data_IF_973628138419
#
_entry.id   IF_973628138419
#
_cell.length_a   1.000
_cell.length_b   1.000
_cell.length_c   1.000
_cell.angle_alpha   90.00
_cell.angle_beta   90.00
_cell.angle_gamma   90.00
#
_symmetry.space_group_name_H-M   'P 1'
#
loop_
_entity.id
_entity.type
_entity.pdbx_description
1 polymer ?
#
# COMPACT_ATOMS: atom_id res chain seq x y z
N UNK A 1 31.64 17.68 14.36
CA UNK A 1 30.74 17.57 13.27
C UNK A 1 29.85 16.75 13.52
N UNK A 2 28.71 17.68 12.84
CA UNK A 2 27.57 17.30 12.43
C UNK A 2 27.55 16.07 11.76
N UNK A 3 26.62 14.94 12.60
CA UNK A 3 25.99 14.08 12.01
C UNK A 3 25.32 14.53 10.06
N UNK A 4 25.76 13.93 9.04
CA UNK A 4 24.78 13.83 7.59
C UNK A 4 23.40 13.74 7.63
N UNK A 5 22.82 12.83 8.36
CA UNK A 5 21.73 12.03 8.62
C UNK A 5 20.77 13.41 9.38
N UNK A 6 21.61 13.85 10.21
CA UNK A 6 20.71 15.11 10.98
C UNK A 6 20.73 16.39 10.19
N UNK A 7 21.97 16.25 9.38
CA UNK A 7 21.84 17.95 9.01
C UNK A 7 21.51 18.14 7.81
N UNK A 8 21.60 16.92 6.77
CA UNK A 8 21.28 17.35 5.15
C UNK A 8 19.46 17.38 5.03
N UNK A 9 19.02 18.45 4.42
CA UNK A 9 17.61 18.76 4.35
C UNK A 9 16.98 17.17 4.36
N UNK A 10 17.18 16.59 3.29
CA UNK A 10 15.95 15.74 2.72
C UNK A 10 16.47 14.60 3.39
N UNK A 11 17.78 14.02 4.25
CA UNK A 11 18.07 13.13 5.01
C UNK A 11 17.58 12.93 6.27
N UNK A 12 17.38 14.22 6.76
CA UNK A 12 16.97 14.74 7.95
C UNK A 12 15.12 13.96 8.28
N UNK A 13 14.27 14.45 7.19
CA UNK A 13 13.26 13.99 6.72
C UNK A 13 13.26 12.58 6.84
N UNK A 14 13.74 11.87 6.68
CA UNK A 14 13.66 10.28 6.48
C UNK A 14 14.00 9.84 8.02
N UNK A 15 15.42 10.56 8.71
CA UNK A 15 15.88 10.46 10.25
C UNK A 15 14.82 10.36 11.27
N UNK A 16 13.92 11.64 10.99
CA UNK A 16 12.97 11.89 11.86
C UNK A 16 12.00 11.18 11.61
N UNK A 17 11.31 10.69 10.85
CA UNK A 17 10.20 9.39 10.06
C UNK A 17 10.25 8.04 10.25
N UNK A 18 11.67 7.78 10.31
CA UNK A 18 12.07 6.08 10.14
C UNK A 18 13.29 5.52 10.90
N UNK A 19 14.28 6.61 11.05
CA UNK A 19 15.14 6.19 11.62
C UNK A 19 15.32 6.68 14.02
N UNK A 20 15.53 7.60 13.80
CA UNK A 20 15.24 8.20 14.93
C UNK A 20 13.86 8.64 15.76
N UNK A 21 12.92 7.99 15.12
CA UNK A 21 11.10 8.12 15.18
C UNK A 21 11.47 7.27 16.89
N UNK A 22 10.72 8.37 17.91
CA UNK A 22 10.82 7.76 18.57
C UNK A 22 9.15 6.85 19.09
N UNK A 23 9.67 5.64 19.67
CA UNK A 23 7.97 4.84 19.50
C UNK A 23 7.98 4.19 20.76
N UNK A 24 6.65 3.84 21.13
CA UNK A 24 6.74 3.45 22.19
C UNK A 24 7.11 1.80 22.16
N UNK A 25 7.61 1.08 23.65
CA UNK A 25 8.16 0.30 23.66
C UNK A 25 7.37 -0.86 23.71
N UNK A 26 6.36 -0.94 23.81
CA UNK A 26 4.76 -1.95 23.93
C UNK A 26 4.15 -2.05 23.07
N UNK A 27 4.56 -1.60 21.46
CA UNK A 27 3.32 -2.05 20.05
C UNK A 27 3.32 -3.35 19.85
N UNK A 28 2.25 -3.59 20.02
CA UNK A 28 2.12 -5.12 19.54
C UNK A 28 2.40 -5.40 17.99
N UNK A 29 1.72 -6.74 17.48
CA UNK A 29 2.04 -6.65 15.88
C UNK A 29 0.89 -5.79 15.65
N UNK A 30 -0.09 -5.52 15.74
CA UNK A 30 -1.15 -4.70 15.21
C UNK A 30 -0.76 -3.43 14.65
N UNK A 31 0.54 -2.83 15.16
CA UNK A 31 0.69 -1.77 14.57
C UNK A 31 1.69 -2.20 13.25
N UNK A 32 1.88 -3.45 12.81
CA UNK A 32 2.76 -3.58 11.90
C UNK A 32 1.44 -3.57 10.52
N UNK A 33 0.23 -3.51 10.69
CA UNK A 33 -0.81 -3.28 9.69
C UNK A 33 -0.40 -1.76 9.26
N UNK A 34 -0.15 -0.39 9.49
CA UNK A 34 0.21 0.47 8.77
C UNK A 34 1.77 0.23 7.79
N UNK A 35 2.82 0.21 8.22
CA UNK A 35 3.87 -0.62 7.11
C UNK A 35 3.33 -1.44 6.43
N UNK A 36 2.41 -3.02 6.66
CA UNK A 36 2.12 -3.27 5.11
C UNK A 36 0.97 -3.10 4.44
N UNK A 37 0.32 -2.09 4.89
CA UNK A 37 -0.39 -1.17 4.31
C UNK A 37 0.51 0.09 2.86
N UNK A 38 1.54 -0.29 3.73
CA UNK A 38 2.42 1.20 2.75
C UNK A 38 3.01 -0.13 1.52
N UNK A 39 3.26 -0.93 1.68
CA UNK A 39 4.12 -2.10 0.93
C UNK A 39 3.12 -2.66 0.04
N UNK A 40 1.94 -2.72 0.38
CA UNK A 40 0.60 -3.11 -0.28
C UNK A 40 0.96 -2.02 -1.48
N UNK A 41 0.64 -0.73 -1.13
CA UNK A 41 0.42 -0.15 -1.95
C UNK A 41 1.71 0.14 -3.29
N UNK A 42 2.99 0.13 -2.82
CA UNK A 42 3.95 -0.05 -3.34
C UNK A 42 3.79 -1.49 -4.63
N UNK A 43 3.06 -2.25 -3.79
CA UNK A 43 3.41 -3.76 -4.56
C UNK A 43 2.23 -3.53 -6.12
N UNK A 44 0.90 -3.14 -5.55
CA UNK A 44 -0.23 -2.39 -6.64
C UNK A 44 0.09 -1.62 -7.26
N UNK A 45 0.81 -0.65 -7.00
CA UNK A 45 1.65 0.71 -8.17
C UNK A 45 2.47 -0.34 -9.03
N UNK A 46 3.52 -1.11 -8.87
CA UNK A 46 4.31 -1.60 -9.46
C UNK A 46 3.74 -2.53 -10.46
N UNK A 47 3.30 -3.48 -10.06
CA UNK A 47 2.41 -4.65 -10.71
C UNK A 47 1.07 -3.79 -11.63
N UNK A 48 0.07 -3.03 -11.06
CA UNK A 48 -0.48 -2.44 -12.06
C UNK A 48 0.05 -1.47 -12.86
N UNK A 49 1.23 -0.87 -12.87
CA UNK A 49 2.27 -0.27 -14.20
C UNK A 49 2.51 -1.22 -14.89
N UNK A 50 3.15 -2.49 -14.41
CA UNK A 50 3.89 -3.56 -15.92
C UNK A 50 2.27 -4.05 -16.24
N UNK A 51 1.06 -4.03 -15.69
CA UNK A 51 0.08 -5.04 -16.18
C UNK A 51 -0.67 -3.88 -17.75
N UNK A 52 -0.35 -2.67 -17.16
CA UNK A 52 -0.96 -1.60 -17.82
C UNK A 52 -0.25 -1.56 -19.22
N UNK A 53 1.14 -2.13 -19.48
CA UNK A 53 1.98 -1.82 -20.41
C UNK A 53 1.65 -3.02 -21.63
N UNK A 54 0.62 -4.05 -21.26
CA UNK A 54 0.19 -4.96 -22.21
C UNK A 54 -1.60 -5.10 -21.95
N UNK A 55 -2.16 -4.10 -21.00
CA UNK A 55 -3.60 -4.16 -20.88
C UNK A 55 -4.09 -3.18 -22.25
N UNK A 56 -5.26 -3.72 -23.03
CA UNK A 56 -5.68 -2.76 -23.67
C UNK A 56 -7.46 -2.14 -23.56
N UNK A 57 -7.47 -0.67 -23.33
CA UNK A 57 -8.82 -0.35 -22.88
C UNK A 57 -9.63 -0.32 -23.74
N UNK A 58 -10.42 -1.43 -24.47
CA UNK A 58 -11.02 -1.33 -25.22
C UNK A 58 -11.83 -2.83 -25.50
N UNK A 59 -13.49 -2.44 -25.14
CA UNK A 59 -14.45 -3.30 -25.38
C UNK A 59 -14.17 -4.86 -25.54
N UNK A 60 -13.80 -4.47 -26.90
CA UNK A 60 -13.72 -6.26 -27.78
C UNK A 60 -12.37 -6.78 -27.42
N UNK A 61 -11.53 -6.17 -26.31
CA UNK A 61 -10.24 -7.01 -26.35
C UNK A 61 -9.71 -6.99 -24.87
N UNK A 62 -10.39 -6.41 -24.28
CA UNK A 62 -10.11 -6.34 -22.56
C UNK A 62 -9.94 -7.71 -21.94
N UNK A 63 -10.91 -8.15 -22.61
CA UNK A 63 -10.53 -9.95 -21.83
C UNK A 63 -9.40 -10.54 -22.66
N UNK A 64 -8.99 -10.11 -23.90
CA UNK A 64 -8.19 -11.21 -24.85
C UNK A 64 -6.84 -10.88 -24.35
N UNK A 65 -6.49 -9.42 -23.88
CA UNK A 65 -5.86 -8.87 -23.61
C UNK A 65 -4.74 -9.38 -22.37
N UNK A 66 -6.08 -8.97 -21.44
CA UNK A 66 -5.53 -10.03 -20.16
C UNK A 66 -5.02 -11.30 -20.37
N UNK A 67 -5.40 -12.34 -20.90
CA UNK A 67 -5.56 -13.77 -21.39
C UNK A 67 -3.87 -13.44 -21.98
N UNK A 68 -3.73 -12.69 -22.98
CA UNK A 68 -2.27 -12.67 -23.33
C UNK A 68 -1.49 -12.34 -22.32
N UNK A 69 -1.48 -11.48 -21.36
CA UNK A 69 -0.64 -11.12 -20.07
C UNK A 69 -0.20 -12.37 -19.79
N UNK A 70 -1.53 -12.90 -19.14
CA UNK A 70 -0.97 -14.40 -18.74
C UNK A 70 -0.45 -15.69 -19.16
N UNK A 71 -0.64 -15.90 -20.60
CA UNK A 71 -0.26 -16.75 -21.54
C UNK A 71 1.12 -16.22 -22.33
N UNK A 72 1.22 -15.41 -23.00
CA UNK A 72 1.94 -15.14 -24.01
C UNK A 72 3.48 -13.78 -22.85
N UNK A 73 3.15 -13.08 -22.14
CA UNK A 73 3.96 -11.90 -21.57
C UNK A 73 4.70 -13.04 -20.69
N UNK A 74 6.17 -12.38 -20.54
CA UNK A 74 7.11 -13.45 -19.53
C UNK A 74 6.68 -12.58 -18.38
N UNK A 75 6.58 -13.95 -16.98
CA UNK A 75 5.88 -14.07 -15.93
C UNK A 75 4.53 -12.94 -15.60
N UNK A 76 4.05 -12.70 -16.89
CA UNK A 76 3.01 -11.89 -16.93
C UNK A 76 1.22 -12.78 -16.07
N UNK A 77 1.64 -14.21 -16.21
CA UNK A 77 0.47 -14.76 -15.04
C UNK A 77 0.80 -14.43 -13.35
N UNK A 78 2.40 -14.71 -13.18
CA UNK A 78 2.53 -14.25 -11.83
C UNK A 78 2.54 -12.51 -11.32
N UNK A 79 2.60 -11.69 -12.17
CA UNK A 79 2.10 -10.16 -12.42
C UNK A 79 0.87 -10.11 -11.97
N UNK A 80 -0.05 -10.74 -12.69
CA UNK A 80 -1.53 -10.53 -12.79
C UNK A 80 -1.63 -11.46 -11.41
N UNK A 81 -1.40 -12.51 -10.89
CA UNK A 81 -1.47 -13.03 -9.60
C UNK A 81 -1.28 -12.05 -8.53
N UNK A 82 -0.28 -11.78 -8.25
CA UNK A 82 0.21 -10.85 -7.31
C UNK A 82 -0.73 -9.95 -7.82
N UNK A 83 -1.13 -9.27 -8.27
CA UNK A 83 -1.58 -7.41 -8.36
C UNK A 83 -3.04 -8.03 -7.90
N UNK A 84 -4.11 -8.87 -8.65
CA UNK A 84 -5.15 -9.57 -7.56
C UNK A 84 -5.29 -10.23 -6.38
N UNK A 85 -4.12 -11.14 -5.71
CA UNK A 85 -4.19 -11.39 -4.43
C UNK A 85 -3.75 -10.12 -3.52
N UNK A 86 -2.85 -9.26 -4.43
CA UNK A 86 -2.23 -8.52 -3.81
C UNK A 86 -3.34 -7.52 -3.17
N UNK A 87 -4.62 -6.65 -4.10
CA UNK A 87 -5.93 -6.09 -3.38
C UNK A 87 -6.64 -6.91 -2.58
N UNK A 88 -6.49 -7.86 -2.75
CA UNK A 88 -7.43 -9.28 -1.27
C UNK A 88 -6.28 -8.44 -0.10
N UNK A 89 -5.03 -8.48 -0.39
CA UNK A 89 -4.64 -8.39 0.79
C UNK A 89 -4.62 -6.66 1.61
N UNK A 90 -4.46 -6.31 0.23
CA UNK A 90 -4.55 -5.00 0.97
C UNK A 90 -5.96 -4.93 1.61
N UNK A 91 -7.13 -5.10 1.29
CA UNK A 91 -8.26 -5.10 2.06
C UNK A 91 -8.36 -5.76 3.48
N UNK A 92 -7.40 -7.02 3.43
CA UNK A 92 -7.35 -7.80 4.83
C UNK A 92 -6.37 -6.61 5.94
N UNK A 93 -5.39 -6.03 5.62
CA UNK A 93 -4.67 -5.41 5.69
C UNK A 93 -5.44 -4.22 6.04
N UNK A 94 -6.32 -3.14 5.77
CA UNK A 94 -6.67 -2.10 5.82
C UNK A 94 -7.89 -2.49 7.12
N UNK A 95 -9.23 -3.74 6.83
CA UNK A 95 -9.81 -4.01 8.19
C UNK A 95 -8.64 -3.82 9.34
N UNK A 96 -7.87 -4.69 9.58
CA UNK A 96 -7.27 -5.31 10.85
C UNK A 96 -6.58 -3.55 11.27
N UNK A 97 -6.37 -3.03 9.85
CA UNK A 97 -5.43 -1.70 10.67
C UNK A 97 -6.86 -0.74 11.25
N UNK A 98 -7.88 -0.64 10.65
CA UNK A 98 -9.00 0.29 11.54
C UNK A 98 -9.56 -0.55 12.27
N UNK A 99 -9.65 -1.83 12.86
CA UNK A 99 -9.93 -2.69 13.69
C UNK A 99 -8.98 -2.35 15.05
N UNK A 100 -7.81 -2.12 14.69
CA UNK A 100 -7.00 -1.94 15.58
C UNK A 100 -7.02 -0.46 16.22
N UNK A 101 -7.50 0.17 15.32
CA UNK A 101 -7.81 1.81 15.53
C UNK A 101 -9.21 1.93 16.45
N UNK A 102 -9.60 0.81 16.32
CA UNK A 102 -11.25 1.24 17.27
C UNK A 102 -10.67 0.62 18.68
N UNK A 103 -10.42 -0.72 18.48
CA UNK A 103 -9.78 -1.60 19.71
C UNK A 103 -9.07 -0.51 20.92
N UNK A 104 -8.12 0.22 20.51
CA UNK A 104 -6.59 1.07 21.15
C UNK A 104 -7.85 2.44 21.03
N UNK A 105 -9.05 2.87 20.54
CA UNK A 105 -9.32 4.14 20.49
C UNK A 105 -8.18 5.27 19.84
N UNK A 106 -7.50 4.56 18.92
CA UNK A 106 -6.67 5.10 18.13
C UNK A 106 -7.19 6.78 17.36
N UNK A 107 -8.78 6.29 17.09
CA UNK A 107 -9.71 7.20 16.41
C UNK A 107 -9.58 8.95 17.18
N UNK A 108 -9.12 8.71 18.21
CA UNK A 108 -8.97 9.89 19.24
C UNK A 108 -7.80 10.87 18.30
N UNK A 109 -7.10 10.23 18.09
CA UNK A 109 -5.88 11.09 16.67
C UNK A 109 -7.20 11.28 15.79
N UNK A 110 -7.75 12.41 15.74
CA UNK A 110 -8.91 13.20 14.88
C UNK A 110 -8.46 13.29 13.18
N UNK A 111 -7.48 14.22 13.21
CA UNK A 111 -6.86 14.37 12.05
C UNK A 111 -6.58 12.89 10.81
N UNK A 112 -5.78 12.25 11.51
CA UNK A 112 -5.20 10.74 11.27
C UNK A 112 -6.23 10.15 10.97
N UNK A 113 -7.18 9.66 11.44
CA UNK A 113 -8.42 9.00 11.68
C UNK A 113 -9.58 9.36 10.15
N UNK A 114 -9.86 10.80 10.00
CA UNK A 114 -10.39 11.40 9.06
C UNK A 114 -9.38 10.77 7.73
N UNK A 115 -8.33 11.48 7.44
CA UNK A 115 -7.34 10.99 6.66
C UNK A 115 -7.49 9.57 6.42
N UNK A 116 -7.45 8.71 7.27
CA UNK A 116 -7.88 7.24 7.12
C UNK A 116 -9.19 6.75 6.38
N UNK A 117 -10.25 7.03 6.85
CA UNK A 117 -11.33 7.41 6.29
C UNK A 117 -11.50 7.42 4.83
N UNK A 118 -10.82 8.64 4.59
CA UNK A 118 -10.17 9.12 3.04
C UNK A 118 -9.70 8.29 2.56
N UNK A 119 -8.43 7.23 2.73
CA UNK A 119 -8.08 6.60 2.07
C UNK A 119 -8.55 5.09 2.30
N UNK A 120 -9.51 4.67 3.26
CA UNK A 120 -10.15 3.81 2.58
C UNK A 120 -10.88 4.02 1.66
N UNK A 121 -11.61 5.13 1.07
CA UNK A 121 -12.97 5.30 0.65
C UNK A 121 -12.24 5.56 -1.00
N UNK A 122 -10.83 5.65 -0.96
CA UNK A 122 -9.80 6.18 -2.21
C UNK A 122 -9.24 4.33 -2.55
N UNK A 123 -9.25 3.75 -1.80
CA UNK A 123 -8.56 2.73 -1.74
C UNK A 123 -10.06 1.47 -2.76
N UNK A 124 -11.18 1.64 -1.90
CA UNK A 124 -12.38 1.09 -2.45
C UNK A 124 -13.23 1.58 -3.96
N UNK A 125 -12.89 2.99 -3.95
CA UNK A 125 -12.96 3.34 -4.92
C UNK A 125 -11.90 2.76 -6.41
N UNK A 126 -10.83 2.76 -5.86
CA UNK A 126 -9.54 1.88 -6.98
C UNK A 126 -10.21 0.80 -7.34
N UNK A 127 -10.50 0.02 -6.36
CA UNK A 127 -10.76 -1.49 -6.56
C UNK A 127 -12.11 -2.09 -7.40
N UNK A 128 -12.46 -1.41 -7.31
CA UNK A 128 -14.13 -1.42 -7.88
C UNK A 128 -13.53 -1.15 -9.18
#
# INVERSE_FOLDING_TARGET
>A
MTITRKSHPIIKIVNNSFIDLPTPSNISAWWNFGSLLGTCLILQILTGLFLAMHYTADISSAFSSVAHICRDVQYGWLIRNLHANGASMFFICIYLHIGRGLYYGSYMFKETWNLGVILLLLVMATAF
#
